data_IF_529539119564
#
_entry.id   IF_529539119564
#
_cell.length_a   1.000
_cell.length_b   1.000
_cell.length_c   1.000
_cell.angle_alpha   90.00
_cell.angle_beta   90.00
_cell.angle_gamma   90.00
#
_symmetry.space_group_name_H-M   'P 1'
#
loop_
_entity.id
_entity.type
_entity.pdbx_description
1 polymer ?
#
# COMPACT_ATOMS: atom_id res chain seq x y z
N UNK A 1 -46.81 -20.97 56.96
CA UNK A 1 -46.44 -20.06 55.96
C UNK A 1 -44.93 -20.26 55.90
N UNK A 2 -44.98 -21.37 54.77
CA UNK A 2 -43.09 -21.72 54.39
C UNK A 2 -42.48 -20.73 53.59
N UNK A 3 -41.68 -19.79 54.16
CA UNK A 3 -40.90 -19.29 53.20
C UNK A 3 -39.72 -19.91 52.71
N UNK A 4 -39.82 -20.07 51.70
CA UNK A 4 -38.63 -20.53 50.93
C UNK A 4 -37.63 -19.36 50.40
N UNK A 5 -36.85 -19.24 51.16
CA UNK A 5 -35.46 -18.22 51.00
C UNK A 5 -34.79 -18.63 49.62
N UNK A 6 -35.08 -17.14 49.14
CA UNK A 6 -33.78 -17.89 47.72
C UNK A 6 -32.33 -17.92 48.13
N UNK A 7 -32.09 -18.99 47.34
CA UNK A 7 -30.67 -19.40 47.34
C UNK A 7 -29.57 -18.23 46.88
N UNK A 8 -29.00 -17.81 47.49
CA UNK A 8 -27.83 -16.81 46.83
C UNK A 8 -27.18 -17.23 45.63
N UNK A 9 -27.53 -16.73 44.12
CA UNK A 9 -26.99 -17.53 43.70
C UNK A 9 -25.40 -16.38 43.34
N UNK A 10 -25.05 -17.97 43.39
CA UNK A 10 -23.09 -17.24 43.67
C UNK A 10 -22.30 -16.73 42.67
N UNK A 11 -21.21 -15.85 43.31
CA UNK A 11 -20.04 -15.31 42.11
C UNK A 11 -19.45 -16.26 41.47
N UNK A 12 -19.69 -17.34 41.41
CA UNK A 12 -18.87 -17.94 40.62
C UNK A 12 -19.67 -18.56 38.92
N UNK A 13 -20.74 -18.65 39.04
CA UNK A 13 -21.72 -18.28 38.39
C UNK A 13 -21.57 -17.24 36.99
N UNK A 14 -21.43 -15.88 37.66
CA UNK A 14 -21.63 -15.03 37.20
C UNK A 14 -19.73 -14.85 36.58
N UNK A 15 -18.84 -15.26 37.16
CA UNK A 15 -17.48 -15.78 36.36
C UNK A 15 -17.44 -16.88 35.29
N UNK A 16 -18.54 -17.50 35.79
CA UNK A 16 -18.56 -18.46 34.06
C UNK A 16 -19.48 -17.94 32.88
N UNK A 17 -20.06 -17.18 33.44
CA UNK A 17 -21.37 -16.45 32.42
C UNK A 17 -20.61 -15.50 31.47
N UNK A 18 -19.62 -14.58 31.95
CA UNK A 18 -18.86 -13.86 31.44
C UNK A 18 -17.20 -14.50 30.86
N UNK A 19 -17.30 -15.52 30.98
CA UNK A 19 -16.35 -16.74 30.25
C UNK A 19 -16.87 -17.02 29.47
N UNK A 20 -18.74 -17.68 29.16
CA UNK A 20 -19.08 -18.32 28.46
C UNK A 20 -18.51 -16.78 27.20
N UNK A 21 -19.23 -15.70 27.16
CA UNK A 21 -19.41 -14.57 27.01
C UNK A 21 -17.91 -14.07 25.75
N UNK A 22 -17.10 -13.99 26.63
CA UNK A 22 -15.14 -13.85 25.92
C UNK A 22 -14.78 -14.68 25.22
N UNK A 23 -15.55 -16.21 25.16
CA UNK A 23 -15.35 -17.01 24.16
C UNK A 23 -16.13 -17.07 23.01
N UNK A 24 -17.40 -17.01 22.85
CA UNK A 24 -17.99 -16.35 22.31
C UNK A 24 -17.59 -15.18 21.33
N UNK A 25 -17.16 -14.56 21.85
CA UNK A 25 -16.48 -12.99 21.60
C UNK A 25 -15.25 -13.46 20.70
N UNK A 26 -14.49 -14.33 21.23
CA UNK A 26 -13.14 -14.29 20.86
C UNK A 26 -13.22 -15.35 19.42
N UNK A 27 -14.62 -16.35 19.73
CA UNK A 27 -14.85 -17.21 18.46
C UNK A 27 -14.98 -16.22 17.09
N UNK A 28 -15.91 -15.25 17.47
CA UNK A 28 -16.77 -14.23 16.13
C UNK A 28 -15.36 -13.70 15.99
N UNK A 29 -14.10 -12.66 16.86
CA UNK A 29 -12.95 -12.27 15.62
C UNK A 29 -11.89 -13.02 15.30
N UNK A 30 -12.21 -14.61 15.74
CA UNK A 30 -11.45 -15.63 15.20
C UNK A 30 -11.67 -15.96 13.55
N UNK A 31 -13.11 -16.22 13.12
CA UNK A 31 -13.75 -16.09 12.28
C UNK A 31 -13.92 -15.16 11.39
N UNK A 32 -13.48 -13.79 11.69
CA UNK A 32 -13.72 -12.51 11.24
C UNK A 32 -12.02 -12.78 10.57
N UNK A 33 -11.20 -12.74 11.44
CA UNK A 33 -9.87 -12.66 10.98
C UNK A 33 -9.19 -13.76 10.28
N UNK A 34 -9.83 -15.02 10.17
CA UNK A 34 -9.54 -16.04 8.91
C UNK A 34 -10.34 -16.00 7.92
N UNK A 35 -11.50 -14.96 8.03
CA UNK A 35 -11.82 -14.47 6.96
C UNK A 35 -11.41 -13.50 5.70
N UNK A 36 -10.58 -13.10 6.61
CA UNK A 36 -9.94 -11.33 6.16
C UNK A 36 -8.41 -12.25 5.34
N UNK A 37 -7.64 -12.90 6.65
CA UNK A 37 -6.55 -13.15 6.27
C UNK A 37 -6.75 -13.83 4.51
N UNK A 38 -7.68 -15.01 4.86
CA UNK A 38 -8.34 -15.99 3.22
C UNK A 38 -8.55 -14.91 2.43
N UNK A 39 -8.89 -14.12 2.56
CA UNK A 39 -9.24 -12.72 1.16
C UNK A 39 -8.10 -11.73 0.81
N UNK A 40 -7.56 -11.42 2.00
CA UNK A 40 -5.65 -11.06 1.34
C UNK A 40 -4.76 -11.92 0.92
N UNK A 41 -4.96 -12.72 1.61
CA UNK A 41 -4.33 -14.61 0.70
C UNK A 41 -4.84 -14.50 -0.77
N UNK A 42 -5.79 -14.49 -1.36
CA UNK A 42 -6.23 -14.67 -2.69
C UNK A 42 -5.85 -13.31 -3.55
N UNK A 43 -5.54 -12.04 -2.95
CA UNK A 43 -5.48 -10.92 -3.13
C UNK A 43 -4.15 -10.86 -3.58
N UNK A 44 -3.13 -11.23 -3.10
CA UNK A 44 -1.70 -11.17 -2.73
C UNK A 44 -1.19 -12.37 -3.80
N UNK A 45 -2.01 -13.34 -4.05
CA UNK A 45 -1.69 -14.66 -4.93
C UNK A 45 -1.85 -13.91 -6.60
N UNK A 46 -3.43 -12.98 -6.85
CA UNK A 46 -3.62 -12.28 -7.84
C UNK A 46 -2.96 -11.39 -8.51
N UNK A 47 -2.37 -11.02 -7.24
CA UNK A 47 -1.53 -9.52 -7.74
C UNK A 47 0.03 -10.31 -8.06
N UNK A 48 0.67 -11.11 -7.50
CA UNK A 48 1.94 -12.18 -7.78
C UNK A 48 1.85 -12.99 -8.91
N UNK A 49 0.63 -13.19 -9.52
CA UNK A 49 0.65 -13.95 -10.75
C UNK A 49 0.89 -12.63 -12.23
N UNK A 50 -0.13 -11.60 -11.28
CA UNK A 50 0.14 -10.28 -12.10
C UNK A 50 1.29 -9.66 -12.64
N UNK A 51 2.12 -9.72 -11.56
CA UNK A 51 3.86 -8.99 -11.73
C UNK A 51 4.57 -10.00 -12.53
N UNK A 52 4.46 -11.30 -12.50
CA UNK A 52 4.70 -12.23 -12.70
C UNK A 52 4.51 -12.03 -14.58
N UNK A 53 3.50 -11.75 -15.13
CA UNK A 53 3.27 -12.31 -16.51
C UNK A 53 3.48 -10.21 -17.23
N UNK A 54 3.18 -9.68 -15.95
CA UNK A 54 3.90 -8.48 -16.91
C UNK A 54 5.80 -8.47 -16.99
N UNK A 55 6.39 -9.46 -16.10
CA UNK A 55 7.49 -9.09 -16.07
C UNK A 55 8.36 -10.10 -17.41
N UNK A 56 7.27 -11.15 -17.33
CA UNK A 56 7.07 -11.73 -18.37
C UNK A 56 7.28 -11.39 -19.82
N UNK A 57 6.05 -10.71 -20.41
CA UNK A 57 6.16 -9.39 -20.99
C UNK A 57 7.26 -8.48 -21.26
N UNK A 58 7.42 -7.75 -20.09
CA UNK A 58 9.04 -7.13 -20.23
C UNK A 58 9.92 -7.60 -20.62
N UNK A 59 10.62 -9.02 -20.51
CA UNK A 59 11.57 -9.80 -21.23
C UNK A 59 11.00 -10.35 -22.47
N UNK A 60 10.04 -10.54 -22.53
CA UNK A 60 9.78 -10.59 -24.37
C UNK A 60 9.98 -10.04 -25.03
N UNK A 61 9.46 -8.75 -24.57
CA UNK A 61 9.66 -7.18 -25.30
C UNK A 61 11.00 -6.91 -25.65
N UNK A 62 11.68 -6.84 -24.30
CA UNK A 62 13.36 -6.31 -24.13
C UNK A 62 13.71 -7.49 -25.26
N UNK A 63 13.84 -8.51 -25.26
CA UNK A 63 13.84 -9.74 -26.37
C UNK A 63 14.02 -9.08 -28.05
N UNK A 64 12.65 -8.84 -27.66
CA UNK A 64 12.30 -8.26 -28.99
C UNK A 64 13.41 -7.34 -29.68
N UNK A 65 13.51 -6.59 -28.78
CA UNK A 65 14.13 -5.51 -29.54
C UNK A 65 15.55 -5.45 -28.90
N UNK A 66 16.36 -6.31 -28.46
CA UNK A 66 17.58 -6.41 -28.48
C UNK A 66 18.18 -7.57 -30.45
N UNK A 67 16.77 -8.18 -30.23
CA UNK A 67 17.08 -8.69 -31.81
C UNK A 67 17.08 -7.86 -32.92
N UNK A 68 16.30 -6.76 -32.82
CA UNK A 68 16.19 -6.08 -34.15
C UNK A 68 16.77 -4.98 -33.93
N UNK A 69 17.48 -4.71 -33.00
CA UNK A 69 19.13 -3.57 -32.81
C UNK A 69 20.02 -4.34 -33.58
N UNK A 70 20.06 -5.23 -32.52
CA UNK A 70 21.26 -6.02 -33.42
C UNK A 70 21.59 -6.23 -34.60
N UNK A 71 20.38 -7.14 -35.19
CA UNK A 71 20.06 -7.09 -36.84
C UNK A 71 20.54 -5.79 -37.50
N UNK A 72 19.85 -4.90 -37.08
CA UNK A 72 19.87 -3.28 -37.55
C UNK A 72 21.23 -2.93 -37.39
N UNK A 73 22.49 -3.33 -36.52
CA UNK A 73 23.50 -2.96 -36.25
C UNK A 73 24.51 -3.86 -37.37
N UNK A 74 23.68 -4.97 -37.61
CA UNK A 74 24.59 -5.74 -38.11
C UNK A 74 24.34 -5.76 -39.68
N UNK A 75 23.11 -4.88 -40.41
CA UNK A 75 22.57 -4.75 -41.29
C UNK A 75 22.14 -6.18 -41.95
N UNK A 76 21.12 -6.90 -41.30
CA UNK A 76 20.59 -8.17 -41.59
C UNK A 76 18.98 -7.62 -41.80
N UNK A 77 18.44 -8.17 -42.95
CA UNK A 77 17.07 -7.99 -43.49
C UNK A 77 16.25 -8.44 -42.25
N UNK A 78 16.39 -9.28 -41.54
CA UNK A 78 15.54 -9.62 -40.69
C UNK A 78 15.13 -8.20 -39.26
N UNK A 79 16.69 -7.76 -39.00
CA UNK A 79 16.45 -6.21 -38.35
C UNK A 79 15.44 -5.10 -39.19
N UNK A 80 15.81 -5.01 -39.99
CA UNK A 80 15.14 -3.83 -40.58
C UNK A 80 13.79 -4.13 -40.65
N UNK A 81 13.33 -5.30 -40.31
CA UNK A 81 11.68 -5.73 -41.00
C UNK A 81 10.92 -5.56 -39.35
N UNK A 82 12.06 -6.27 -38.77
CA UNK A 82 11.51 -5.98 -37.22
C UNK A 82 11.53 -4.56 -36.48
N UNK A 83 12.64 -3.74 -36.91
CA UNK A 83 12.54 -2.37 -36.46
C UNK A 83 11.53 -1.42 -36.96
N UNK A 84 10.85 -2.29 -38.74
CA UNK A 84 9.94 -1.20 -38.84
C UNK A 84 8.16 -1.78 -38.32
N UNK A 85 8.15 -2.46 -37.44
CA UNK A 85 7.11 -2.82 -36.49
C UNK A 85 6.99 -2.12 -35.18
N UNK A 86 8.60 -3.08 -34.63
CA UNK A 86 8.35 -1.67 -33.27
C UNK A 86 8.92 -0.36 -33.95
N UNK A 87 8.24 0.63 -33.55
CA UNK A 87 8.30 2.19 -33.63
C UNK A 87 9.49 2.51 -33.42
N UNK A 88 10.91 2.07 -33.35
CA UNK A 88 11.65 2.45 -32.63
C UNK A 88 11.73 3.80 -32.70
N UNK A 89 11.27 4.76 -31.92
CA UNK A 89 11.63 5.72 -31.23
C UNK A 89 13.10 6.51 -31.45
N UNK A 90 13.77 7.10 -32.27
CA UNK A 90 14.92 7.35 -33.01
C UNK A 90 15.69 7.81 -31.85
N UNK A 91 16.88 7.27 -31.43
CA UNK A 91 17.96 7.89 -30.11
C UNK A 91 17.99 9.11 -30.14
N UNK A 92 17.91 9.92 -31.06
CA UNK A 92 17.97 11.69 -30.98
C UNK A 92 17.05 12.11 -30.29
N UNK A 93 15.75 11.39 -30.44
CA UNK A 93 14.48 12.07 -29.78
C UNK A 93 14.60 11.29 -28.22
N UNK A 94 15.49 11.98 -27.59
CA UNK A 94 15.88 11.63 -25.77
C UNK A 94 14.87 12.80 -25.80
N UNK A 95 13.93 12.62 -24.90
CA UNK A 95 13.08 13.83 -24.49
C UNK A 95 14.23 14.64 -23.38
N UNK A 96 13.82 15.74 -23.79
CA UNK A 96 14.67 16.88 -22.06
C UNK A 96 14.05 15.85 -21.01
N UNK A 97 15.17 16.00 -19.89
CA UNK A 97 14.57 15.40 -18.56
C UNK A 97 13.42 15.95 -18.40
N UNK A 98 12.51 15.26 -18.50
CA UNK A 98 11.04 16.10 -18.05
C UNK A 98 11.36 16.75 -16.86
N UNK A 99 11.83 18.05 -16.86
CA UNK A 99 11.70 18.88 -15.38
C UNK A 99 10.27 18.19 -14.08
N UNK A 100 10.72 17.44 -13.20
CA UNK A 100 9.96 16.50 -12.35
C UNK A 100 8.96 18.03 -12.33
N UNK A 101 7.53 17.95 -12.78
CA UNK A 101 6.48 18.54 -12.31
C UNK A 101 6.15 18.48 -11.18
N UNK A 102 6.19 19.31 -10.13
CA UNK A 102 5.67 19.17 -8.77
C UNK A 102 4.20 18.32 -8.80
N UNK A 103 4.91 17.72 -7.55
CA UNK A 103 3.95 16.49 -7.90
C UNK A 103 2.47 17.40 -7.45
N UNK A 104 1.26 16.41 -7.84
CA UNK A 104 -0.01 17.23 -7.74
C UNK A 104 -0.46 17.58 -6.45
N UNK A 105 -1.07 18.77 -5.82
CA UNK A 105 -1.53 18.46 -4.79
C UNK A 105 -1.95 16.95 -3.23
N UNK A 106 -2.83 16.59 -4.44
CA UNK A 106 -3.34 15.22 -3.72
C UNK A 106 -2.18 14.54 -3.20
N UNK A 107 -1.06 14.24 -4.24
CA UNK A 107 0.14 13.00 -4.02
C UNK A 107 1.13 14.07 -3.25
N UNK A 108 1.34 14.78 -2.68
CA UNK A 108 1.97 15.81 -1.76
C UNK A 108 1.34 15.51 -0.43
N UNK A 109 0.04 15.77 -0.38
CA UNK A 109 -1.00 15.10 0.60
C UNK A 109 -0.90 14.01 1.23
N UNK A 110 -0.77 13.38 0.19
CA UNK A 110 -0.68 11.73 0.83
C UNK A 110 0.90 11.10 0.96
N UNK A 111 1.98 11.63 -0.02
CA UNK A 111 2.94 11.59 0.91
C UNK A 111 3.41 12.46 2.27
N UNK A 112 2.87 13.42 2.41
CA UNK A 112 2.85 13.73 3.69
C UNK A 112 2.16 13.01 5.04
N UNK A 113 1.23 12.64 4.33
CA UNK A 113 0.35 11.41 5.67
C UNK A 113 1.27 10.23 5.51
N UNK A 114 1.86 9.62 4.96
CA UNK A 114 2.67 8.47 4.81
C UNK A 114 3.99 9.06 5.55
N UNK A 115 4.93 10.08 4.79
CA UNK A 115 5.90 10.38 5.94
C UNK A 115 5.64 10.35 7.84
N UNK A 116 4.56 11.25 7.95
CA UNK A 116 3.73 11.50 9.41
C UNK A 116 3.70 9.85 9.76
N UNK A 117 2.73 9.14 9.12
CA UNK A 117 2.81 7.25 10.57
C UNK A 117 4.29 6.49 9.93
N UNK A 118 4.94 6.64 8.46
CA UNK A 118 6.06 6.00 8.96
C UNK A 118 7.11 6.26 9.95
N UNK A 119 7.29 8.09 10.04
CA UNK A 119 8.00 8.38 10.99
C UNK A 119 7.66 8.03 12.65
N UNK A 120 6.19 8.41 12.93
CA UNK A 120 5.50 8.23 14.34
C UNK A 120 5.38 6.60 14.50
N UNK A 121 5.58 5.55 13.41
CA UNK A 121 5.51 4.01 14.15
C UNK A 121 6.76 3.70 14.66
N UNK A 122 6.44 2.80 15.20
CA UNK A 122 7.33 1.74 16.33
C UNK A 122 9.28 1.65 15.88
N UNK A 123 9.08 1.36 14.76
CA UNK A 123 9.92 0.61 14.10
C UNK A 123 10.81 2.28 13.21
N UNK A 124 10.43 3.44 13.40
CA UNK A 124 10.54 4.67 12.78
C UNK A 124 11.81 4.11 11.66
N UNK A 125 11.00 3.51 10.14
CA UNK A 125 11.52 3.02 9.25
C UNK A 125 12.05 3.82 8.17
N UNK A 126 11.69 4.92 8.34
CA UNK A 126 11.64 6.23 7.18
C UNK A 126 12.11 7.63 8.06
N UNK A 127 12.76 7.55 9.35
CA UNK A 127 13.35 8.70 10.27
C UNK A 127 14.69 8.26 10.06
N UNK A 128 15.36 9.25 9.39
CA UNK A 128 16.62 9.80 9.12
C UNK A 128 17.44 10.27 10.72
N UNK A 129 18.66 10.48 11.07
CA UNK A 129 18.88 10.82 12.56
C UNK A 129 19.03 12.04 12.64
N UNK A 130 18.75 12.79 11.48
CA UNK A 130 18.84 14.27 11.26
C UNK A 130 17.10 14.76 11.91
N UNK A 131 16.48 13.88 11.75
CA UNK A 131 14.71 14.10 12.21
C UNK A 131 13.74 14.25 11.28
N UNK A 132 14.35 13.83 9.54
CA UNK A 132 13.55 14.25 8.22
C UNK A 132 13.15 12.68 7.96
N UNK A 133 12.21 13.21 7.20
CA UNK A 133 11.83 11.49 6.81
C UNK A 133 12.43 10.81 5.56
N UNK A 134 12.95 10.03 5.23
CA UNK A 134 13.70 9.66 4.06
C UNK A 134 12.99 10.03 2.62
N UNK A 135 11.76 9.81 2.62
CA UNK A 135 10.87 9.89 1.07
C UNK A 135 10.89 11.11 1.05
N UNK A 136 10.96 12.05 1.84
CA UNK A 136 10.39 13.69 1.84
C UNK A 136 11.72 14.56 1.80
N UNK A 137 12.66 13.77 2.47
CA UNK A 137 13.56 14.86 3.18
C UNK A 137 13.54 16.21 3.43
N UNK A 138 12.08 16.14 4.71
CA UNK A 138 11.21 17.00 5.53
C UNK A 138 11.26 16.68 6.68
N UNK A 139 11.42 17.73 7.83
CA UNK A 139 11.23 17.67 8.98
C UNK A 139 10.29 16.74 9.64
N UNK A 140 10.26 15.64 10.26
CA UNK A 140 8.92 14.91 10.66
C UNK A 140 8.55 15.65 11.73
N UNK A 141 7.36 16.26 11.53
CA UNK A 141 6.42 16.79 12.59
C UNK A 141 5.04 16.29 12.53
N UNK A 142 4.29 16.05 13.73
CA UNK A 142 2.87 15.55 13.98
C UNK A 142 2.42 16.51 13.37
N UNK A 143 2.07 16.27 12.45
CA UNK A 143 0.65 17.24 12.34
C UNK A 143 -0.11 17.13 12.78
N UNK A 144 -0.57 18.77 13.49
CA UNK A 144 -1.36 19.30 14.09
C UNK A 144 -2.72 19.39 13.39
N UNK A 145 -3.79 18.87 13.45
CA UNK A 145 -5.05 19.35 12.79
C UNK A 145 -4.64 20.49 12.22
N UNK A 146 -5.26 20.45 11.07
CA UNK A 146 -5.74 22.05 10.32
C UNK A 146 -6.92 22.69 11.28
N UNK A 147 -6.32 23.76 11.68
CA UNK A 147 -7.58 24.63 12.67
C UNK A 147 -8.74 25.24 11.47
N UNK A 148 -9.41 24.49 10.99
CA UNK A 148 -10.72 24.76 10.49
C UNK A 148 -11.63 24.80 11.82
N UNK A 149 -11.78 26.22 11.96
CA UNK A 149 -12.62 27.10 12.55
C UNK A 149 -12.75 28.69 11.52
N UNK A 150 -14.06 28.44 10.67
CA UNK A 150 -14.32 29.76 10.08
C UNK A 150 -15.39 30.40 11.42
N UNK A 151 -14.64 31.83 11.48
CA UNK A 151 -15.66 31.98 12.16
C UNK A 151 -16.70 32.36 11.63
N UNK A 152 -18.13 32.12 12.20
CA UNK A 152 -19.35 32.38 11.87
C UNK A 152 -20.05 33.77 12.18
N UNK A 153 -20.12 34.91 11.20
CA UNK A 153 -20.12 36.26 11.97
C UNK A 153 -21.47 35.61 12.13
N UNK A 154 -21.75 36.68 13.33
CA UNK A 154 -23.12 36.78 14.57
C UNK A 154 -23.97 37.94 13.46
N UNK A 155 -25.49 37.77 13.64
CA UNK A 155 -26.26 38.41 13.01
C UNK A 155 -27.40 38.16 13.78
#
# INVERSE_FOLDING_TARGET
MTHSTPVAQHPARFDSATACELVSEHGALTRLLAGLQHRMGELLRAHALQVQALEGEILRLRGQLVVARTGLLWGLPRGRRLAGTLALRPATAMRPPATVAAPAPALREANAVICQTGCVGHAHPWLEVDGQCRRTGQACELRSEPSASPELPDR
#
